data_IF_026618050937
#
_entry.id   IF_026618050937
#
_cell.length_a   1.000
_cell.length_b   1.000
_cell.length_c   1.000
_cell.angle_alpha   90.00
_cell.angle_beta   90.00
_cell.angle_gamma   90.00
#
_symmetry.space_group_name_H-M   'P 1'
#
loop_
_entity.id
_entity.type
_entity.pdbx_description
1 polymer ?
#
# COMPACT_ATOMS: atom_id res chain seq x y z
N UNK A 1 44.83 -95.57 -18.64
CA UNK A 1 45.24 -94.82 -19.73
C UNK A 1 44.22 -94.18 -19.58
N UNK A 2 44.55 -92.61 -19.69
CA UNK A 2 43.91 -91.19 -19.93
C UNK A 2 42.19 -91.71 -20.72
N UNK A 3 41.12 -90.56 -20.66
CA UNK A 3 40.78 -89.15 -20.50
C UNK A 3 40.06 -89.42 -21.24
N UNK A 4 39.08 -88.89 -21.08
CA UNK A 4 38.68 -87.41 -20.90
C UNK A 4 37.02 -87.36 -20.09
N UNK A 5 36.47 -86.13 -19.06
CA UNK A 5 34.95 -85.92 -18.98
C UNK A 5 35.19 -84.43 -19.97
N UNK A 6 34.05 -83.89 -19.82
CA UNK A 6 32.67 -83.99 -18.56
C UNK A 6 31.19 -84.03 -19.55
N UNK A 7 29.87 -84.66 -18.61
CA UNK A 7 29.21 -83.35 -17.88
C UNK A 7 27.44 -83.52 -18.71
N UNK A 8 26.11 -83.90 -18.88
CA UNK A 8 25.28 -83.77 -17.67
C UNK A 8 25.31 -82.50 -17.52
N UNK A 9 23.92 -82.21 -17.96
CA UNK A 9 22.47 -82.48 -18.03
C UNK A 9 21.47 -82.05 -18.43
N UNK A 10 20.27 -82.36 -18.97
CA UNK A 10 18.98 -81.99 -19.25
C UNK A 10 17.94 -80.82 -17.94
N UNK A 11 18.03 -79.96 -18.03
CA UNK A 11 16.94 -79.17 -17.20
C UNK A 11 16.12 -78.14 -17.91
N UNK A 12 14.53 -78.02 -18.26
CA UNK A 12 14.49 -77.00 -18.66
C UNK A 12 14.21 -75.95 -17.67
N UNK A 13 13.74 -74.39 -18.00
CA UNK A 13 13.73 -73.59 -17.54
C UNK A 13 12.87 -72.35 -17.93
N UNK A 14 11.47 -72.12 -17.31
CA UNK A 14 10.51 -71.41 -17.98
C UNK A 14 11.02 -69.63 -17.81
N UNK A 15 10.73 -68.99 -18.98
CA UNK A 15 11.20 -67.75 -18.98
C UNK A 15 10.71 -67.09 -18.18
N UNK A 16 11.19 -66.41 -16.97
CA UNK A 16 11.14 -65.21 -16.63
C UNK A 16 10.29 -63.68 -16.52
N UNK A 17 9.09 -63.80 -16.93
CA UNK A 17 8.79 -62.56 -17.13
C UNK A 17 8.84 -61.94 -16.03
N UNK A 18 10.12 -60.86 -16.00
CA UNK A 18 9.97 -59.54 -15.46
C UNK A 18 8.66 -58.53 -15.45
N UNK A 19 7.59 -58.74 -14.53
CA UNK A 19 6.81 -58.10 -14.47
C UNK A 19 7.10 -56.67 -13.84
N UNK A 20 7.43 -56.21 -14.29
CA UNK A 20 7.61 -54.09 -14.12
C UNK A 20 6.31 -54.14 -12.94
N UNK A 21 6.16 -54.08 -12.28
CA UNK A 21 5.26 -53.76 -11.32
C UNK A 21 5.29 -52.34 -11.34
N UNK A 22 4.26 -51.83 -12.33
CA UNK A 22 4.20 -50.20 -12.55
C UNK A 22 3.21 -49.80 -11.73
N UNK A 23 3.64 -49.59 -10.26
CA UNK A 23 2.98 -48.75 -9.20
C UNK A 23 2.52 -47.32 -9.91
N UNK A 24 1.04 -46.76 -10.71
CA UNK A 24 1.13 -45.99 -10.95
C UNK A 24 1.55 -44.43 -9.75
N UNK A 25 2.59 -43.89 -9.68
CA UNK A 25 3.29 -42.45 -9.26
C UNK A 25 2.12 -41.81 -9.32
N UNK A 26 1.58 -41.68 -8.20
CA UNK A 26 0.14 -40.22 -8.31
C UNK A 26 1.42 -39.31 -8.23
N UNK A 27 1.38 -38.71 -9.78
CA UNK A 27 2.11 -37.33 -9.48
C UNK A 27 1.26 -36.60 -9.15
N UNK A 28 0.94 -36.04 -7.94
CA UNK A 28 1.03 -34.88 -6.93
C UNK A 28 1.11 -33.92 -7.77
N UNK A 29 0.03 -33.14 -8.66
CA UNK A 29 0.57 -32.26 -9.42
C UNK A 29 0.61 -30.60 -8.40
N UNK A 30 2.11 -30.47 -8.19
CA UNK A 30 2.33 -28.92 -7.40
C UNK A 30 1.60 -27.64 -7.89
N UNK A 31 0.80 -28.01 -6.75
CA UNK A 31 -0.35 -26.81 -7.24
C UNK A 31 0.36 -25.59 -7.00
N UNK A 32 1.26 -24.81 -7.69
CA UNK A 32 1.86 -23.61 -7.40
C UNK A 32 1.25 -22.20 -7.16
N UNK A 33 0.53 -22.18 -5.99
CA UNK A 33 -0.71 -21.53 -5.78
C UNK A 33 -0.29 -20.20 -4.61
N UNK A 34 -0.85 -19.11 -4.40
CA UNK A 34 -0.25 -17.99 -3.18
C UNK A 34 -0.02 -18.88 -2.02
N UNK A 35 -0.21 -19.62 -1.55
CA UNK A 35 -0.15 -20.56 -0.25
C UNK A 35 1.00 -21.27 -0.26
N UNK A 36 1.66 -21.29 -1.33
CA UNK A 36 3.06 -22.52 -1.25
C UNK A 36 4.49 -21.45 -1.79
N UNK A 37 5.29 -21.80 -1.39
CA UNK A 37 6.79 -21.30 -1.08
C UNK A 37 7.49 -21.24 -2.82
N UNK A 38 7.67 -20.34 -3.22
CA UNK A 38 9.22 -20.74 -4.09
C UNK A 38 10.31 -20.83 -3.68
N UNK A 39 11.11 -21.78 -3.73
CA UNK A 39 12.09 -21.93 -3.41
C UNK A 39 13.41 -21.01 -4.27
N UNK A 40 13.33 -20.73 -5.37
CA UNK A 40 13.51 -19.63 -6.42
C UNK A 40 13.46 -18.23 -6.61
N UNK A 41 13.91 -17.48 -6.94
CA UNK A 41 13.90 -16.12 -7.05
C UNK A 41 12.95 -15.65 -8.12
N UNK A 42 13.49 -16.07 -9.12
CA UNK A 42 12.61 -16.69 -10.12
C UNK A 42 12.78 -17.63 -11.28
N UNK A 43 11.42 -17.26 -12.13
CA UNK A 43 10.59 -16.82 -12.11
C UNK A 43 9.48 -16.06 -11.79
N UNK A 44 8.72 -15.00 -11.27
CA UNK A 44 7.95 -14.34 -10.35
C UNK A 44 6.67 -14.83 -11.05
N UNK A 45 5.75 -15.73 -9.96
CA UNK A 45 4.30 -16.32 -10.59
C UNK A 45 3.15 -15.23 -10.63
N UNK A 46 4.04 -14.27 -9.42
CA UNK A 46 2.52 -12.69 -9.50
C UNK A 46 3.91 -11.60 -9.90
N UNK A 47 4.35 -11.25 -11.06
CA UNK A 47 4.73 -10.04 -10.95
C UNK A 47 4.35 -8.63 -10.70
N UNK A 48 3.05 -8.71 -11.38
CA UNK A 48 2.39 -7.94 -10.04
C UNK A 48 2.90 -7.12 -9.33
N UNK A 49 2.71 -8.04 -7.60
CA UNK A 49 3.56 -8.10 -6.61
C UNK A 49 4.55 -7.47 -6.75
N UNK A 50 5.55 -8.08 -7.46
CA UNK A 50 6.92 -7.06 -7.72
C UNK A 50 6.47 -5.55 -7.77
N UNK A 51 5.92 -5.50 -9.09
CA UNK A 51 5.51 -3.99 -9.47
C UNK A 51 4.60 -3.24 -8.26
N UNK A 52 3.94 -3.59 -7.43
CA UNK A 52 3.86 -2.61 -6.49
C UNK A 52 4.29 -2.66 -5.57
N UNK A 53 5.17 -3.93 -4.80
CA UNK A 53 6.64 -3.68 -4.13
C UNK A 53 7.28 -2.32 -4.56
N UNK A 54 7.87 -2.39 -5.91
CA UNK A 54 8.83 -1.84 -6.13
C UNK A 54 8.17 0.38 -6.40
N UNK A 55 7.26 0.38 -6.77
CA UNK A 55 6.08 1.51 -7.10
C UNK A 55 6.41 1.87 -5.25
N UNK A 56 5.91 1.37 -4.17
CA UNK A 56 5.70 1.93 -3.03
C UNK A 56 7.46 2.44 -2.66
N UNK A 57 8.07 1.30 -3.05
CA UNK A 57 9.97 2.36 -2.76
C UNK A 57 10.50 3.17 -3.43
N UNK A 58 9.41 3.66 -4.59
CA UNK A 58 9.78 4.91 -5.52
C UNK A 58 8.99 5.90 -4.90
N UNK A 59 8.08 5.41 -4.10
CA UNK A 59 7.43 6.40 -3.18
C UNK A 59 7.41 6.89 -1.80
N UNK A 60 8.28 6.48 -1.39
CA UNK A 60 8.79 6.21 0.37
C UNK A 60 9.33 7.83 0.59
N UNK A 61 8.58 8.07 1.91
CA UNK A 61 8.59 9.23 2.36
C UNK A 61 8.59 9.35 3.95
N UNK A 62 9.43 10.20 4.61
CA UNK A 62 9.12 10.10 6.24
C UNK A 62 8.88 11.76 6.59
N UNK A 63 7.79 11.52 7.68
CA UNK A 63 7.26 12.45 8.25
C UNK A 63 8.26 14.21 8.71
N UNK A 64 8.86 13.89 9.13
CA UNK A 64 10.08 14.55 8.81
C UNK A 64 10.33 15.85 7.90
N UNK A 65 9.95 15.42 6.49
CA UNK A 65 10.23 15.87 4.88
C UNK A 65 9.20 17.36 5.85
N UNK A 66 8.01 16.43 6.39
CA UNK A 66 6.73 17.71 5.80
C UNK A 66 7.23 19.31 6.93
N UNK A 67 7.23 20.29 7.01
CA UNK A 67 7.24 21.50 7.24
C UNK A 67 5.38 21.47 8.32
N UNK A 68 5.57 21.94 9.50
CA UNK A 68 4.80 21.30 10.41
C UNK A 68 4.24 23.23 11.31
N UNK A 69 5.04 24.30 11.16
CA UNK A 69 5.21 25.03 11.79
C UNK A 69 4.06 26.38 11.13
N UNK A 70 3.16 26.25 10.06
CA UNK A 70 1.84 26.65 9.71
C UNK A 70 0.62 26.10 11.20
N UNK A 71 0.86 24.55 10.86
CA UNK A 71 -0.33 23.44 11.31
C UNK A 71 -0.08 23.77 12.69
N UNK A 72 0.40 24.33 13.14
CA UNK A 72 0.85 24.49 15.01
C UNK A 72 -0.12 26.09 15.30
N UNK A 73 0.17 27.21 13.95
CA UNK A 73 -0.25 28.10 14.67
C UNK A 73 -1.62 27.93 13.86
N UNK A 74 -2.18 27.53 12.94
CA UNK A 74 -3.74 26.87 12.84
C UNK A 74 -4.10 26.68 13.73
N UNK A 75 -3.23 25.55 14.73
CA UNK A 75 -4.40 24.89 15.77
C UNK A 75 -4.32 25.43 16.41
N UNK A 76 -3.42 26.30 17.37
CA UNK A 76 -3.76 27.48 18.06
C UNK A 76 -4.33 28.56 17.88
N UNK A 77 -4.51 29.08 16.91
CA UNK A 77 -5.14 30.40 16.93
C UNK A 77 -6.09 30.37 15.81
N UNK A 78 -6.48 29.63 14.37
CA UNK A 78 -7.03 29.80 13.47
C UNK A 78 -8.25 29.03 13.35
N UNK A 79 -8.05 27.88 13.60
CA UNK A 79 -9.23 26.36 14.54
C UNK A 79 -10.36 26.85 15.38
N UNK A 80 -11.41 27.01 14.61
CA UNK A 80 -12.48 27.06 15.86
C UNK A 80 -12.68 26.08 16.60
N UNK A 81 -13.68 25.67 17.67
CA UNK A 81 -13.89 24.94 18.52
C UNK A 81 -14.60 23.77 17.99
N UNK A 82 -15.55 23.54 17.37
CA UNK A 82 -16.07 22.51 16.22
C UNK A 82 -14.78 21.58 15.24
N UNK A 83 -14.10 22.90 14.79
CA UNK A 83 -13.27 21.89 14.09
C UNK A 83 -11.87 21.50 14.41
N UNK A 84 -11.28 21.74 15.89
CA UNK A 84 -10.44 21.28 16.28
C UNK A 84 -11.01 20.41 17.31
N UNK A 85 -12.45 20.56 17.53
CA UNK A 85 -13.13 18.82 17.94
C UNK A 85 -12.95 17.65 16.92
N UNK A 86 -13.48 18.14 15.86
CA UNK A 86 -13.44 17.19 14.67
C UNK A 86 -12.34 16.69 14.33
N UNK A 87 -10.78 17.51 14.75
CA UNK A 87 -9.81 16.72 14.36
C UNK A 87 -9.19 15.92 15.23
N UNK A 88 -9.33 16.58 16.58
CA UNK A 88 -9.50 15.68 17.80
C UNK A 88 -10.38 14.28 18.11
N UNK A 89 -11.22 14.04 17.32
CA UNK A 89 -11.73 13.11 17.25
C UNK A 89 -11.26 11.91 16.08
N UNK A 90 -10.78 12.62 15.03
CA UNK A 90 -10.44 11.78 14.16
C UNK A 90 -8.56 11.31 14.30
N UNK A 91 -8.10 11.71 14.96
CA UNK A 91 -6.97 11.17 15.58
C UNK A 91 -6.50 10.62 16.71
N UNK A 92 -7.65 10.78 17.16
CA UNK A 92 -8.00 9.57 18.30
C UNK A 92 -7.97 8.14 17.89
N UNK A 93 -8.63 8.27 16.30
CA UNK A 93 -8.46 6.64 16.04
C UNK A 93 -7.58 6.08 15.24
N UNK A 94 -7.33 7.25 14.35
CA UNK A 94 -6.72 7.28 12.89
C UNK A 94 -5.07 6.56 13.23
N UNK A 95 -4.44 7.07 14.40
CA UNK A 95 -2.97 6.24 14.44
C UNK A 95 -3.43 4.91 15.05
N UNK A 96 -4.21 4.22 15.87
CA UNK A 96 -4.61 3.29 16.00
C UNK A 96 -5.39 2.50 15.26
N UNK A 97 -6.04 2.39 14.15
CA UNK A 97 -6.42 2.20 12.55
C UNK A 97 -4.81 1.80 12.28
N UNK A 98 -4.07 2.75 12.01
CA UNK A 98 -3.10 1.77 11.22
C UNK A 98 -1.82 0.72 11.86
N UNK A 99 -2.03 0.90 13.23
CA UNK A 99 -1.90 -0.34 13.93
C UNK A 99 -2.43 -1.41 14.02
N UNK A 100 -3.59 -1.38 13.61
CA UNK A 100 -4.48 -2.68 13.67
C UNK A 100 -3.99 -3.09 12.16
N UNK A 101 -4.19 -2.08 11.32
CA UNK A 101 -3.72 -2.70 9.56
C UNK A 101 -2.53 -2.94 9.74
N UNK A 102 -1.44 -2.56 10.07
CA UNK A 102 0.00 -3.12 10.50
C UNK A 102 -0.06 -4.64 11.08
N UNK A 103 -0.93 -4.90 12.12
CA UNK A 103 -0.81 -5.82 13.20
C UNK A 103 -1.47 -7.08 11.95
N UNK A 104 -2.36 -6.62 11.04
CA UNK A 104 -3.09 -7.34 10.02
C UNK A 104 -1.68 -7.93 8.48
N UNK A 105 -1.10 -7.31 8.54
CA UNK A 105 -0.13 -7.19 7.30
C UNK A 105 1.16 -8.50 8.07
N UNK A 106 1.37 -8.22 9.43
CA UNK A 106 2.55 -9.10 9.89
C UNK A 106 2.35 -10.02 10.70
N UNK A 107 0.66 -10.14 11.24
CA UNK A 107 0.27 -11.42 12.51
C UNK A 107 -0.47 -12.00 11.08
N UNK A 108 -0.95 -11.72 9.92
CA UNK A 108 -2.12 -12.18 9.49
C UNK A 108 -1.43 -13.10 8.22
N UNK A 109 -1.45 -11.98 7.47
CA UNK A 109 -1.09 -12.21 5.83
C UNK A 109 0.66 -12.82 5.33
N UNK A 110 1.12 -12.06 6.18
CA UNK A 110 3.00 -12.64 6.05
C UNK A 110 2.84 -14.19 6.68
N UNK A 111 2.17 -14.54 7.16
CA UNK A 111 2.00 -15.77 7.63
C UNK A 111 1.18 -17.27 6.91
N UNK A 112 0.67 -16.49 5.72
CA UNK A 112 -0.14 -17.78 4.95
C UNK A 112 0.30 -17.13 3.54
N UNK A 113 0.76 -16.07 2.80
CA UNK A 113 1.25 -16.27 1.76
C UNK A 113 2.61 -16.17 1.36
N UNK A 114 2.88 -17.32 0.44
CA UNK A 114 4.89 -17.65 0.83
C UNK A 114 5.06 -16.88 -0.88
N UNK A 115 4.77 -16.64 -1.96
CA UNK A 115 5.73 -16.31 -3.20
C UNK A 115 6.34 -14.88 -2.37
N UNK A 116 7.63 -15.20 -3.17
CA UNK A 116 8.92 -14.71 -2.75
C UNK A 116 8.35 -12.65 -2.72
N UNK A 117 7.86 -12.50 -3.91
CA UNK A 117 7.25 -11.45 -4.59
C UNK A 117 6.32 -10.70 -3.85
N UNK A 118 5.13 -11.51 -3.44
CA UNK A 118 4.22 -11.27 -2.60
C UNK A 118 4.50 -10.78 -1.25
N UNK A 119 5.37 -11.53 -0.24
CA UNK A 119 6.11 -11.00 0.71
C UNK A 119 6.79 -10.12 0.23
N UNK A 120 7.28 -9.20 -0.21
CA UNK A 120 8.16 -8.34 -0.78
C UNK A 120 7.37 -6.88 -1.16
N UNK A 121 6.64 -7.41 -1.18
CA UNK A 121 5.14 -6.37 -1.51
C UNK A 121 4.49 -6.22 -0.46
N UNK A 122 3.93 -7.01 0.64
CA UNK A 122 3.34 -7.33 1.94
C UNK A 122 4.59 -6.39 2.83
N UNK A 123 5.94 -6.73 2.76
CA UNK A 123 6.62 -6.12 4.04
C UNK A 123 7.34 -4.43 3.39
N UNK A 124 6.91 -4.09 2.41
CA UNK A 124 7.17 -2.64 1.71
C UNK A 124 5.73 -2.14 2.66
N UNK A 125 4.53 -2.75 2.49
CA UNK A 125 3.47 -1.76 3.01
C UNK A 125 3.29 -1.81 4.50
N UNK A 126 3.76 -2.67 5.35
CA UNK A 126 3.74 -2.84 6.36
C UNK A 126 4.83 -2.28 6.98
N UNK A 127 5.86 -1.86 6.57
CA UNK A 127 6.78 -0.86 6.57
C UNK A 127 6.42 0.69 6.34
N UNK A 128 5.38 0.70 5.08
CA UNK A 128 4.80 1.83 5.27
C UNK A 128 4.11 2.30 6.07
N UNK A 129 2.65 1.31 7.06
CA UNK A 129 2.44 1.48 7.41
C UNK A 129 3.11 1.98 9.07
N UNK A 130 4.15 1.71 9.42
CA UNK A 130 5.09 2.12 10.45
C UNK A 130 5.56 3.69 10.04
N UNK A 131 5.53 4.19 8.98
CA UNK A 131 5.52 5.23 8.53
C UNK A 131 4.19 6.09 8.96
N UNK A 132 3.39 5.77 8.43
CA UNK A 132 2.12 6.37 8.82
C UNK A 132 1.78 6.86 10.43
N UNK A 133 2.22 5.25 10.91
CA UNK A 133 1.79 5.79 12.69
C UNK A 133 3.08 6.55 13.33
N UNK A 134 3.75 6.65 12.27
CA UNK A 134 4.94 7.57 13.28
C UNK A 134 4.62 9.33 12.73
N UNK A 135 4.20 8.87 11.45
CA UNK A 135 3.22 10.35 10.89
C UNK A 135 2.44 10.97 11.18
N UNK A 136 1.75 10.43 12.27
CA UNK A 136 0.32 11.08 12.76
C UNK A 136 1.20 10.85 14.23
N UNK A 137 1.72 10.60 14.93
CA UNK A 137 2.57 10.48 16.02
C UNK A 137 3.10 11.79 16.01
N UNK A 138 3.92 12.36 15.09
CA UNK A 138 4.46 13.45 14.58
C UNK A 138 4.07 14.82 14.46
N UNK A 139 2.82 14.21 14.14
CA UNK A 139 1.40 15.62 13.81
C UNK A 139 1.42 15.76 15.08
N UNK A 140 0.82 15.24 15.65
CA UNK A 140 0.19 15.30 17.45
C UNK A 140 1.10 15.75 18.04
N UNK A 141 2.18 15.32 18.08
CA UNK A 141 2.67 16.18 19.02
C UNK A 141 3.04 17.08 18.87
N UNK A 142 3.74 17.51 17.53
CA UNK A 142 3.54 18.91 16.98
C UNK A 142 2.91 19.86 17.14
N UNK A 143 1.79 19.46 17.13
CA UNK A 143 0.05 20.27 17.60
C UNK A 143 0.68 20.82 19.29
N UNK A 144 1.03 19.73 20.03
CA UNK A 144 0.87 19.47 21.13
C UNK A 144 -0.26 19.32 21.95
N UNK A 145 -0.79 17.75 21.39
CA UNK A 145 -2.03 16.60 21.27
C UNK A 145 -1.52 16.07 22.78
N UNK A 146 -1.78 15.77 24.11
CA UNK A 146 -1.84 14.88 25.15
C UNK A 146 -1.48 14.10 24.59
N UNK A 147 -0.57 13.10 24.89
CA UNK A 147 -0.49 11.44 24.92
C UNK A 147 -1.75 10.76 25.27
N UNK A 148 -2.33 11.28 25.94
CA UNK A 148 -3.39 10.24 26.76
C UNK A 148 -4.45 10.34 25.60
N UNK A 149 -4.70 10.92 24.77
CA UNK A 149 -5.40 10.99 23.33
C UNK A 149 -5.25 9.80 22.90
N UNK A 150 -4.34 9.03 22.78
CA UNK A 150 -3.82 8.07 22.07
C UNK A 150 -4.42 6.20 22.33
N UNK A 151 -4.88 6.55 23.59
CA UNK A 151 -5.45 5.39 24.47
C UNK A 151 -7.34 5.79 24.55
N UNK A 152 -7.62 7.29 24.29
CA UNK A 152 -8.95 7.68 23.74
C UNK A 152 -9.93 7.24 23.75
N UNK A 153 -9.65 6.76 22.09
CA UNK A 153 -10.55 5.79 21.77
C UNK A 153 -10.88 4.34 22.57
N UNK A 154 -10.38 3.86 23.39
CA UNK A 154 -10.80 3.00 24.09
C UNK A 154 -12.37 3.32 24.99
N UNK A 155 -12.56 4.64 25.44
CA UNK A 155 -13.15 5.19 25.91
C UNK A 155 -14.35 5.92 25.35
N UNK A 156 -14.43 5.50 23.90
CA UNK A 156 -15.79 6.56 23.08
C UNK A 156 -16.12 4.52 22.72
N UNK A 157 -17.39 4.73 22.91
CA UNK A 157 -17.89 3.27 22.04
C UNK A 157 -17.90 2.93 20.57
N UNK A 158 -18.26 4.30 20.23
CA UNK A 158 -17.73 4.09 18.43
C UNK A 158 -16.81 3.68 17.76
N UNK A 159 -15.71 4.16 18.98
CA UNK A 159 -14.34 3.55 18.31
C UNK A 159 -13.71 2.14 18.94
N UNK A 160 -14.12 2.09 20.13
CA UNK A 160 -14.01 0.65 20.31
C UNK A 160 -14.80 -0.50 19.75
N UNK A 161 -16.00 0.06 19.47
CA UNK A 161 -16.80 -1.12 18.22
C UNK A 161 -16.27 -1.20 17.43
N UNK A 162 -15.52 -0.25 16.43
CA UNK A 162 -14.46 -0.50 15.52
C UNK A 162 -13.27 -1.21 15.76
N UNK A 163 -12.55 -0.92 17.02
CA UNK A 163 -11.32 -1.73 17.23
C UNK A 163 -11.81 -3.24 17.65
N UNK A 164 -12.83 -3.79 18.18
CA UNK A 164 -13.08 -4.75 18.65
C UNK A 164 -13.73 -5.76 17.12
N UNK A 165 -14.31 -5.42 16.82
CA UNK A 165 -14.31 -5.34 15.07
C UNK A 165 -13.42 -6.09 14.24
N UNK A 166 -12.19 -5.43 14.84
CA UNK A 166 -11.15 -5.61 13.93
C UNK A 166 -10.73 -6.99 14.36
N UNK A 167 -10.55 -7.32 15.65
CA UNK A 167 -10.11 -8.11 16.82
C UNK A 167 -10.83 -9.74 16.23
N UNK A 168 -12.05 -9.64 15.26
CA UNK A 168 -12.88 -10.95 15.07
C UNK A 168 -11.98 -11.65 13.68
N UNK A 169 -11.03 -11.42 13.34
CA UNK A 169 -10.68 -11.53 11.60
C UNK A 169 -9.88 -12.65 12.31
N UNK A 170 -9.39 -13.56 11.18
CA UNK A 170 -8.43 -14.26 11.15
C UNK A 170 -7.94 -15.14 10.23
N UNK A 171 -6.95 -15.66 9.78
CA UNK A 171 -6.18 -16.72 8.37
C UNK A 171 -6.30 -18.02 8.66
N UNK A 172 -7.22 -18.49 9.33
CA UNK A 172 -6.90 -19.97 10.05
C UNK A 172 -7.68 -20.95 9.03
N UNK A 173 -8.56 -20.35 8.09
CA UNK A 173 -9.07 -21.11 6.81
C UNK A 173 -9.05 -20.47 5.77
N UNK A 174 -9.49 -20.87 4.11
CA UNK A 174 -9.37 -20.21 3.39
C UNK A 174 -10.53 -19.41 2.91
N UNK A 175 -11.07 -19.40 3.36
CA UNK A 175 -12.78 -18.13 3.84
C UNK A 175 -12.67 -17.12 4.50
N UNK A 176 -11.69 -17.64 5.82
CA UNK A 176 -11.22 -16.47 6.68
C UNK A 176 -10.01 -15.88 6.09
N UNK A 177 -9.04 -16.06 5.18
CA UNK A 177 -8.10 -15.33 4.31
C UNK A 177 -8.78 -14.40 3.58
N UNK A 178 -9.86 -15.07 2.73
CA UNK A 178 -10.82 -14.11 1.79
C UNK A 178 -11.37 -13.22 2.58
N UNK A 179 -11.88 -13.74 3.76
CA UNK A 179 -12.45 -12.24 4.44
C UNK A 179 -11.62 -11.42 4.94
N UNK A 180 -10.70 -11.70 5.46
CA UNK A 180 -9.73 -10.47 6.48
C UNK A 180 -9.05 -9.69 5.34
N UNK A 181 -9.04 -10.29 3.98
CA UNK A 181 -8.87 -9.92 2.66
C UNK A 181 -9.59 -8.57 2.58
N UNK A 182 -10.58 -8.61 2.32
CA UNK A 182 -11.59 -8.12 1.83
C UNK A 182 -12.24 -6.97 3.14
N UNK A 183 -11.88 -6.97 4.71
CA UNK A 183 -12.32 -6.77 5.53
C UNK A 183 -11.42 -5.46 5.44
N UNK A 184 -9.61 -5.74 6.09
CA UNK A 184 -8.87 -4.76 6.14
C UNK A 184 -8.19 -4.24 4.94
N UNK A 185 -8.06 -4.93 3.52
CA UNK A 185 -7.74 -4.16 2.62
C UNK A 185 -8.64 -3.40 1.56
N UNK A 186 -9.71 -3.93 1.60
CA UNK A 186 -11.04 -3.10 0.70
C UNK A 186 -11.84 -2.23 1.80
N UNK A 187 -11.87 -2.82 2.55
CA UNK A 187 -12.90 -1.69 3.91
C UNK A 187 -12.32 -1.19 4.86
N UNK A 188 -11.31 -1.50 5.34
CA UNK A 188 -10.47 -0.65 6.01
C UNK A 188 -9.64 0.18 5.58
N UNK A 189 -8.10 -0.17 4.68
CA UNK A 189 -7.52 0.67 4.00
C UNK A 189 -8.45 1.56 3.05
N UNK A 190 -9.16 0.98 2.20
CA UNK A 190 -9.75 1.22 1.05
C UNK A 190 -11.24 1.98 1.08
N UNK A 191 -11.79 2.40 2.07
CA UNK A 191 -13.26 2.52 3.03
C UNK A 191 -13.02 3.64 3.66
N UNK A 192 -12.71 2.67 4.80
CA UNK A 192 -12.75 3.25 6.43
C UNK A 192 -11.80 4.48 6.60
N UNK A 193 -9.90 4.52 6.00
CA UNK A 193 -9.37 5.64 6.00
C UNK A 193 -9.74 6.63 4.90
N UNK A 194 -10.20 6.55 3.92
CA UNK A 194 -10.24 7.53 3.17
C UNK A 194 -12.11 8.26 3.45
N UNK A 195 -12.80 7.26 4.35
CA UNK A 195 -13.94 8.57 4.95
C UNK A 195 -12.86 9.84 6.00
N UNK A 196 -11.88 9.54 6.78
CA UNK A 196 -11.28 10.32 7.07
C UNK A 196 -10.31 11.10 6.06
N UNK A 197 -9.66 10.28 5.44
CA UNK A 197 -8.80 11.54 4.50
C UNK A 197 -9.99 12.48 4.15
N UNK A 198 -10.58 12.03 3.37
CA UNK A 198 -12.04 13.46 2.57
C UNK A 198 -12.20 14.28 4.06
N UNK A 199 -12.18 13.87 5.44
CA UNK A 199 -12.96 15.19 6.05
C UNK A 199 -11.25 16.25 6.57
N UNK A 200 -10.32 15.28 6.41
CA UNK A 200 -8.66 15.67 6.76
C UNK A 200 -8.58 16.82 5.92
N UNK A 201 -8.45 16.17 4.26
CA UNK A 201 -8.35 17.50 3.34
C UNK A 201 -8.97 18.39 2.86
N UNK A 202 -9.94 18.72 3.87
CA UNK A 202 -11.14 19.33 3.53
C UNK A 202 -10.36 20.83 4.09
N UNK A 203 -9.71 20.36 5.06
CA UNK A 203 -8.85 21.87 6.06
C UNK A 203 -7.93 22.39 4.91
N UNK A 204 -6.76 22.17 4.24
CA UNK A 204 -5.95 22.35 3.19
C UNK A 204 -7.03 23.21 1.97
N UNK A 205 -8.48 22.51 1.22
CA UNK A 205 -8.91 23.53 0.84
C UNK A 205 -9.48 24.79 1.39
N UNK A 206 -9.55 24.90 2.96
CA UNK A 206 -9.73 26.38 2.73
C UNK A 206 -8.38 26.91 4.04
N UNK A 207 -7.17 26.22 2.96
CA UNK A 207 -5.91 27.05 3.33
C UNK A 207 -5.50 26.83 5.24
N UNK A 208 -5.88 26.13 6.03
CA UNK A 208 -5.75 25.57 6.86
C UNK A 208 -4.72 24.22 7.30
N UNK A 209 -4.10 24.06 8.30
CA UNK A 209 -3.48 22.60 8.84
C UNK A 209 -2.82 22.20 7.10
N UNK A 210 -1.92 22.72 6.46
CA UNK A 210 -1.19 22.20 4.89
C UNK A 210 -0.64 21.25 5.22
N UNK A 211 0.59 21.51 6.18
CA UNK A 211 1.32 20.30 6.46
C UNK A 211 0.39 18.89 7.08
N UNK A 212 -0.07 19.06 7.75
CA UNK A 212 -1.18 17.78 7.75
C UNK A 212 -1.62 17.27 6.46
N UNK A 213 -2.19 18.37 5.25
CA UNK A 213 -2.69 17.95 4.28
C UNK A 213 -1.79 17.71 3.14
N UNK A 214 -0.27 18.02 3.59
CA UNK A 214 0.69 16.95 2.66
C UNK A 214 0.81 16.13 3.18
N UNK A 215 0.71 15.55 4.69
CA UNK A 215 1.08 13.90 4.73
C UNK A 215 -0.24 13.47 4.72
N UNK A 216 -1.37 13.76 4.52
CA UNK A 216 -2.35 12.67 4.11
C UNK A 216 -2.79 12.49 3.24
N UNK A 217 -2.07 13.71 1.95
CA UNK A 217 -1.94 12.84 0.65
C UNK A 217 -0.73 12.49 -0.18
N UNK A 218 0.31 12.13 0.57
CA UNK A 218 0.90 11.46 0.58
C UNK A 218 0.14 9.64 1.42
N UNK A 219 -0.42 9.83 2.45
CA UNK A 219 -0.89 8.87 2.69
C UNK A 219 -2.14 8.20 2.09
N UNK A 220 -2.76 9.09 1.43
CA UNK A 220 -3.92 8.07 0.54
C UNK A 220 -3.12 7.64 -1.05
N UNK A 221 -2.03 8.15 -1.32
CA UNK A 221 -1.52 7.76 -2.58
C UNK A 221 -0.84 6.40 -2.21
N UNK A 222 -0.43 5.87 -0.50
CA UNK A 222 -0.21 5.10 -0.13
C UNK A 222 -1.08 3.87 -0.13
N UNK A 223 -1.70 4.49 0.35
CA UNK A 223 -3.15 3.34 0.99
C UNK A 223 -3.92 3.26 -0.40
N UNK A 224 -4.09 4.17 -1.40
CA UNK A 224 -4.44 3.46 -2.99
C UNK A 224 -3.52 2.64 -3.09
N UNK A 225 -2.60 2.62 -3.44
CA UNK A 225 -1.54 1.19 -3.79
C UNK A 225 -1.75 -0.06 -3.22
N UNK A 226 -2.14 0.08 -1.50
CA UNK A 226 -2.64 -1.23 -0.48
C UNK A 226 -4.07 -1.76 -1.21
N UNK A 227 -4.78 -0.41 -1.43
CA UNK A 227 -5.61 -0.91 -1.62
C UNK A 227 -6.26 -2.16 -2.49
N UNK A 228 -5.79 -1.56 -3.64
CA UNK A 228 -5.74 -1.73 -5.06
C UNK A 228 -5.25 -3.19 -5.18
N UNK A 229 -3.56 -3.65 -4.86
CA UNK A 229 -3.43 -4.74 -4.69
C UNK A 229 -3.62 -5.58 -3.66
N UNK A 230 -4.13 -5.27 -2.43
CA UNK A 230 -4.71 -6.63 -1.62
C UNK A 230 -6.05 -6.73 -2.17
N UNK A 231 -6.68 -5.88 -3.22
CA UNK A 231 -7.88 -6.35 -3.94
C UNK A 231 -7.49 -7.09 -4.53
N UNK A 232 -6.23 -6.95 -5.40
CA UNK A 232 -6.03 -7.85 -6.51
C UNK A 232 -5.56 -9.52 -5.97
N UNK A 233 -4.60 -9.14 -4.62
CA UNK A 233 -4.59 -10.07 -4.04
C UNK A 233 -5.65 -11.20 -4.17
N UNK A 234 -6.28 -10.64 -3.20
CA UNK A 234 -7.73 -11.31 -2.94
C UNK A 234 -8.82 -12.12 -3.92
N UNK A 235 -8.50 -11.04 -5.08
CA UNK A 235 -9.20 -11.82 -6.65
C UNK A 235 -8.11 -12.84 -6.84
N UNK A 236 -7.03 -12.68 -6.47
CA UNK A 236 -6.16 -13.89 -7.49
C UNK A 236 -6.65 -15.51 -6.19
N UNK A 237 -6.42 -15.11 -4.94
CA UNK A 237 -6.78 -15.88 -3.96
C UNK A 237 -8.21 -16.46 -4.54
N UNK A 238 -9.11 -16.17 -4.81
CA UNK A 238 -10.64 -16.56 -4.90
C UNK A 238 -10.40 -17.31 -5.99
N UNK A 239 -9.60 -16.81 -7.09
CA UNK A 239 -9.56 -17.31 -8.07
C UNK A 239 -8.68 -18.78 -8.15
N UNK A 240 -7.61 -18.95 -7.23
CA UNK A 240 -7.08 -20.02 -7.17
C UNK A 240 -7.70 -20.64 -6.25
N UNK A 241 -8.94 -20.81 -5.44
CA UNK A 241 -9.96 -21.63 -4.28
C UNK A 241 -11.10 -21.27 -4.83
N UNK A 242 -11.72 -21.44 -5.78
CA UNK A 242 -12.95 -21.18 -6.68
C UNK A 242 -14.27 -22.35 -5.61
N UNK A 243 -13.74 -23.01 -4.86
CA UNK A 243 -14.41 -23.36 -4.16
C UNK A 243 -15.81 -22.75 -3.02
N UNK A 244 -14.81 -21.51 -2.49
CA UNK A 244 -14.77 -20.42 -1.33
C UNK A 244 -15.69 -19.31 -1.28
N UNK A 245 -15.74 -19.23 -3.01
CA UNK A 245 -16.80 -18.42 -3.76
C UNK A 245 -18.53 -18.77 -3.84
N UNK A 246 -19.00 -19.10 -2.92
CA UNK A 246 -20.51 -19.19 -2.78
C UNK A 246 -21.18 -17.93 -2.64
N UNK A 247 -22.61 -18.43 -2.76
CA UNK A 247 -23.57 -17.23 -1.84
C UNK A 247 -23.36 -16.74 -0.69
N UNK A 248 -22.78 -18.01 0.42
CA UNK A 248 -23.22 -17.89 1.48
C UNK A 248 -21.50 -16.97 1.57
N UNK A 249 -20.95 -16.87 1.20
CA UNK A 249 -19.39 -16.12 0.94
C UNK A 249 -19.61 -14.75 0.97
N UNK A 250 -20.10 -14.71 -0.23
CA UNK A 250 -21.03 -13.25 -0.78
C UNK A 250 -21.83 -12.32 -0.18
N UNK A 251 -22.29 -13.20 0.37
CA UNK A 251 -23.42 -12.28 1.36
C UNK A 251 -22.44 -11.65 3.12
N UNK A 252 -21.81 -12.41 3.61
CA UNK A 252 -20.94 -12.49 4.67
C UNK A 252 -19.95 -10.77 4.05
N UNK A 253 -19.32 -11.30 2.96
CA UNK A 253 -18.49 -9.72 2.40
C UNK A 253 -19.41 -8.61 2.69
N UNK A 254 -21.08 -9.36 1.84
CA UNK A 254 -21.29 -7.85 2.33
C UNK A 254 -22.15 -7.53 3.15
N UNK A 255 -22.21 -7.70 4.50
CA UNK A 255 -22.55 -7.87 5.92
C UNK A 255 -21.30 -7.46 6.36
N UNK A 256 -20.04 -7.57 6.28
CA UNK A 256 -18.85 -7.13 6.15
C UNK A 256 -18.58 -5.62 5.79
N UNK A 257 -19.11 -5.08 5.03
CA UNK A 257 -18.68 -4.15 4.28
C UNK A 257 -20.02 -3.00 4.97
N UNK A 258 -21.75 -3.77 5.06
CA UNK A 258 -22.26 -2.76 5.67
C UNK A 258 -22.13 -2.52 6.96
N UNK A 259 -21.53 -3.77 7.95
CA UNK A 259 -20.86 -2.95 9.46
C UNK A 259 -20.04 -2.11 9.48
N UNK A 260 -19.25 -2.33 8.60
CA UNK A 260 -17.84 -1.03 8.61
C UNK A 260 -18.61 0.16 8.07
N UNK A 261 -19.55 -0.01 7.02
CA UNK A 261 -20.17 1.35 6.95
C UNK A 261 -21.50 1.85 8.45
N UNK A 262 -21.93 0.82 8.93
CA UNK A 262 -22.51 1.49 10.24
C UNK A 262 -21.35 2.09 10.97
N UNK A 263 -21.13 1.15 11.28
CA UNK A 263 -19.12 1.58 12.34
C UNK A 263 -19.24 2.91 12.27
N UNK A 264 -18.33 3.55 11.03
CA UNK A 264 -18.09 5.14 10.35
C UNK A 264 -19.16 5.66 10.39
N UNK A 265 -20.45 5.81 9.94
CA UNK A 265 -21.45 6.53 10.71
C UNK A 265 -21.93 6.89 12.06
N UNK A 266 -21.58 5.94 13.08
CA UNK A 266 -21.35 5.87 13.89
C UNK A 266 -20.20 7.04 14.59
N UNK A 267 -18.99 6.71 14.01
CA UNK A 267 -18.19 7.30 14.57
C UNK A 267 -17.82 8.88 13.68
N UNK A 268 -19.00 9.34 12.61
CA UNK A 268 -18.76 10.33 12.06
C UNK A 268 -19.57 11.38 13.08
N UNK A 269 -21.08 10.66 13.12
CA UNK A 269 -21.76 11.37 14.46
C UNK A 269 -21.14 11.65 15.14
N UNK A 270 -19.94 11.04 16.16
CA UNK A 270 -19.58 11.63 17.01
C UNK A 270 -18.15 12.56 16.78
N UNK A 271 -17.71 12.68 15.43
CA UNK A 271 -16.82 13.32 15.15
C UNK A 271 -17.14 14.86 14.90
N UNK A 272 -18.60 14.77 14.37
CA UNK A 272 -19.92 16.06 14.13
C UNK A 272 -20.20 16.45 15.28
N UNK A 273 -20.19 15.88 16.19
CA UNK A 273 -20.92 16.53 17.56
C UNK A 273 -21.22 17.91 17.91
N UNK A 274 -20.25 18.67 17.23
CA UNK A 274 -20.13 20.00 17.59
C UNK A 274 -20.88 20.58 16.06
N UNK A 275 -21.46 19.98 15.38
CA UNK A 275 -21.80 20.81 14.26
C UNK A 275 -21.10 20.17 12.67
N UNK A 276 -21.74 21.08 11.96
CA UNK A 276 -20.73 20.87 10.64
C UNK A 276 -19.61 22.21 10.78
N UNK A 277 -18.61 21.73 9.60
CA UNK A 277 -17.33 22.61 9.44
C UNK A 277 -17.48 23.76 7.87
N UNK A 278 -16.88 24.25 7.52
CA UNK A 278 -16.30 24.68 6.49
C UNK A 278 -16.44 24.08 5.50
N UNK A 279 -17.00 24.00 4.45
CA UNK A 279 -17.44 23.01 3.46
C UNK A 279 -17.55 22.04 3.56
N UNK A 280 -18.00 21.73 4.80
CA UNK A 280 -18.33 19.87 4.63
C UNK A 280 -19.32 19.63 5.95
N UNK A 281 -20.31 18.36 5.44
CA UNK A 281 -21.12 17.93 6.67
C UNK A 281 -20.92 16.54 6.97
N UNK A 282 -21.26 16.25 7.87
CA UNK A 282 -21.71 14.63 8.53
C UNK A 282 -22.68 13.93 7.40
N UNK A 283 -23.54 14.99 6.54
CA UNK A 283 -24.28 13.87 5.86
C UNK A 283 -23.20 13.73 4.61
N UNK A 284 -23.00 14.31 4.55
CA UNK A 284 -21.94 14.41 2.93
C UNK A 284 -20.66 13.35 2.77
N UNK A 285 -20.28 13.58 4.34
CA UNK A 285 -18.97 12.16 4.51
C UNK A 285 -19.92 10.83 4.73
N UNK A 286 -21.29 11.22 4.62
CA UNK A 286 -22.23 9.39 5.01
C UNK A 286 -21.86 9.02 3.79
N UNK A 287 -22.77 10.04 2.71
CA UNK A 287 -22.95 9.73 1.26
C UNK A 287 -21.74 9.31 0.58
N UNK A 288 -20.77 10.34 1.08
CA UNK A 288 -18.90 9.54 0.51
C UNK A 288 -18.68 7.88 0.56
N UNK A 289 -18.74 8.00 2.14
CA UNK A 289 -18.62 6.30 2.65
C UNK A 289 -19.19 5.51 1.59
N UNK A 290 -20.68 5.38 1.83
CA UNK A 290 -21.41 4.40 0.61
C UNK A 290 -21.50 4.61 -0.97
N UNK A 291 -20.59 5.83 -1.59
CA UNK A 291 -19.77 5.60 -2.94
C UNK A 291 -19.02 4.81 -2.83
N UNK A 292 -18.11 5.14 -2.04
CA UNK A 292 -16.30 4.09 -2.09
C UNK A 292 -17.19 2.58 -1.20
N UNK A 293 -18.02 2.51 -0.75
CA UNK A 293 -18.27 0.78 -0.37
C UNK A 293 -18.71 0.63 -1.93
N UNK A 294 -19.56 0.57 -2.39
CA UNK A 294 -19.93 0.18 -3.89
C UNK A 294 -19.27 0.04 -4.41
N UNK A 295 -17.92 1.02 -4.62
CA UNK A 295 -16.74 0.99 -5.54
C UNK A 295 -16.13 -0.51 -5.01
N UNK A 296 -15.94 -0.90 -3.62
CA UNK A 296 -15.09 -1.54 -3.11
C UNK A 296 -16.10 -3.46 -3.49
N UNK A 297 -16.89 -3.04 -3.35
CA UNK A 297 -17.64 -3.89 -3.51
C UNK A 297 -17.65 -5.01 -4.73
N UNK A 298 -17.88 -3.48 -5.84
CA UNK A 298 -17.67 -4.04 -7.31
C UNK A 298 -16.18 -4.37 -7.71
N UNK A 299 -15.12 -3.70 -7.14
CA UNK A 299 -13.36 -4.29 -7.22
C UNK A 299 -13.11 -5.74 -6.55
N UNK A 300 -14.04 -6.05 -5.75
CA UNK A 300 -14.34 -7.15 -5.04
C UNK A 300 -15.26 -8.40 -6.38
N UNK A 301 -15.92 -8.07 -6.75
CA UNK A 301 -16.44 -8.63 -7.95
C UNK A 301 -17.85 -9.12 -7.50
N UNK A 302 -18.37 -8.27 -6.83
CA UNK A 302 -20.00 -7.76 -6.16
C UNK A 302 -20.41 -6.99 -6.39
N UNK A 303 -21.80 -6.70 -6.65
CA UNK A 303 -22.98 -5.73 -6.95
C UNK A 303 -22.88 -4.44 -6.48
N UNK A 304 -23.26 -3.21 -6.53
CA UNK A 304 -22.98 -1.77 -5.60
C UNK A 304 -24.54 -2.66 -4.90
N UNK A 305 -24.19 -2.08 -3.05
CA UNK A 305 -25.35 -2.55 -2.25
C UNK A 305 -25.91 -1.11 -2.32
N UNK A 306 -25.54 0.53 -2.22
CA UNK A 306 -26.04 1.22 -1.98
C UNK A 306 -26.51 1.89 -3.20
N UNK A 307 -26.04 2.29 -4.49
CA UNK A 307 -26.31 2.20 -5.44
C UNK A 307 -26.29 3.52 -5.84
N UNK A 308 -24.89 4.37 -5.12
CA UNK A 308 -24.72 6.02 -5.65
C UNK A 308 -23.50 5.75 -6.65
N UNK A 309 -24.15 6.69 -7.95
CA UNK A 309 -23.44 6.87 -9.10
C UNK A 309 -22.32 7.69 -8.95
N UNK A 310 -22.62 8.97 -8.21
CA UNK A 310 -21.51 10.09 -7.71
C UNK A 310 -21.29 10.02 -6.78
N UNK A 311 -20.01 10.46 -6.93
CA UNK A 311 -18.66 11.30 -5.90
C UNK A 311 -19.71 12.62 -5.34
N UNK A 312 -20.09 12.77 -3.81
CA UNK A 312 -20.55 13.77 -3.86
C UNK A 312 -19.62 14.75 -2.94
N UNK A 313 -18.31 14.38 -3.08
CA UNK A 313 -17.64 15.28 -2.88
C UNK A 313 -16.29 15.46 -3.99
N UNK A 314 -16.88 15.63 -5.00
CA UNK A 314 -16.51 15.78 -6.57
C UNK A 314 -14.99 17.24 -5.90
N UNK A 315 -14.81 17.71 -5.19
CA UNK A 315 -13.64 18.94 -5.21
C UNK A 315 -12.39 17.55 -4.24
N UNK A 316 -12.71 16.66 -4.18
CA UNK A 316 -11.51 15.11 -3.35
C UNK A 316 -10.91 14.89 -4.49
N UNK A 317 -11.58 14.33 -5.64
CA UNK A 317 -11.01 14.06 -6.89
C UNK A 317 -10.01 15.30 -7.32
N UNK A 318 -10.02 16.13 -7.32
CA UNK A 318 -9.42 17.34 -7.78
C UNK A 318 -8.32 17.92 -6.95
N UNK A 319 -8.62 17.54 -5.49
CA UNK A 319 -7.31 17.58 -4.46
C UNK A 319 -6.38 16.52 -4.49
N UNK A 320 -6.90 15.29 -4.83
CA UNK A 320 -5.95 14.34 -5.18
C UNK A 320 -4.64 14.07 -6.00
N UNK A 321 -5.84 14.45 -7.69
CA UNK A 321 -5.17 15.02 -8.80
C UNK A 321 -4.18 15.93 -8.76
N UNK A 322 -4.46 17.29 -8.02
CA UNK A 322 -3.51 18.71 -7.76
C UNK A 322 -1.75 17.76 -7.44
N UNK A 323 -2.08 17.04 -6.16
CA UNK A 323 -1.06 16.77 -5.43
C UNK A 323 -0.02 15.55 -6.21
N UNK A 324 -0.87 14.81 -6.87
CA UNK A 324 0.30 13.88 -7.69
C UNK A 324 0.85 14.94 -8.86
N UNK A 325 0.25 15.86 -9.52
CA UNK A 325 1.18 17.24 -10.71
C UNK A 325 1.65 18.12 -9.51
N UNK A 326 1.40 18.63 -8.20
CA UNK A 326 2.86 19.60 -8.04
C UNK A 326 4.11 18.64 -7.48
N UNK A 327 3.68 17.59 -7.20
CA UNK A 327 5.02 16.74 -6.36
C UNK A 327 6.14 16.38 -7.40
N UNK A 328 5.78 16.02 -8.72
CA UNK A 328 6.49 15.90 -9.40
C UNK A 328 7.37 17.52 -10.53
N UNK A 329 6.75 18.19 -10.34
CA UNK A 329 7.70 18.99 -10.85
C UNK A 329 8.06 20.47 -9.45
N UNK A 330 8.07 20.31 -8.51
CA UNK A 330 8.35 21.43 -7.60
C UNK A 330 9.72 20.63 -6.46
N UNK A 331 9.65 19.40 -6.53
CA UNK A 331 10.75 18.47 -5.34
C UNK A 331 11.87 18.30 -6.46
N UNK A 332 11.96 18.08 -7.90
CA UNK A 332 12.23 17.49 -8.67
C UNK A 332 13.98 18.13 -8.66
N UNK A 333 14.46 19.33 -8.16
CA UNK A 333 15.27 20.21 -7.92
C UNK A 333 16.27 19.92 -7.22
N UNK A 334 16.04 19.07 -5.86
CA UNK A 334 16.78 19.33 -4.67
C UNK A 334 17.02 17.55 -4.45
N UNK A 335 16.59 16.50 -4.93
CA UNK A 335 17.10 14.99 -5.18
C UNK A 335 17.61 15.01 -5.54
N UNK A 336 19.10 15.18 -5.34
CA UNK A 336 20.46 14.41 -6.54
C UNK A 336 19.99 12.76 -6.72
N UNK A 337 19.74 12.79 -7.58
CA UNK A 337 20.30 11.66 -8.20
C UNK A 337 21.86 11.56 -8.68
N UNK A 338 22.57 11.03 -8.00
CA UNK A 338 24.09 10.43 -8.17
C UNK A 338 23.66 9.54 -8.81
N UNK A 339 23.53 9.42 -10.32
CA UNK A 339 23.33 8.51 -11.49
C UNK A 339 24.25 7.58 -11.45
N UNK A 340 24.68 6.52 -10.94
CA UNK A 340 25.13 5.43 -10.67
C UNK A 340 25.00 5.37 -12.45
N UNK A 341 26.12 4.54 -12.62
CA UNK A 341 26.49 4.51 -14.44
C UNK A 341 25.73 3.36 -14.85
N UNK A 342 25.26 3.07 -15.86
CA UNK A 342 24.16 1.97 -16.39
C UNK A 342 25.12 1.49 -16.90
N UNK A 343 25.18 -0.01 -17.01
CA UNK A 343 25.94 -0.80 -17.31
C UNK A 343 25.76 -2.14 -17.46
N UNK A 344 25.38 -3.00 -18.54
CA UNK A 344 25.26 -4.62 -18.02
C UNK A 344 26.52 -5.37 -17.50
N UNK A 345 26.20 -6.40 -16.89
CA UNK A 345 27.44 -7.40 -16.33
C UNK A 345 28.18 -8.18 -17.87
N UNK A 346 27.59 -8.07 -18.98
CA UNK A 346 28.36 -8.25 -19.87
C UNK A 346 29.48 -7.51 -19.99
N UNK A 347 29.42 -5.90 -19.90
CA UNK A 347 30.33 -5.00 -20.27
C UNK A 347 31.44 -4.99 -19.65
N UNK A 348 31.13 -5.55 -18.30
CA UNK A 348 32.32 -5.69 -16.90
C UNK A 348 33.41 -6.67 -17.00
N UNK A 349 33.33 -7.92 -17.98
CA UNK A 349 34.10 -8.98 -17.67
C UNK A 349 34.27 -9.10 -19.49
N UNK A 350 34.25 -8.52 -20.33
CA UNK A 350 34.73 -8.94 -21.90
C UNK A 350 36.74 -8.10 -21.26
N UNK A 351 37.72 -9.12 -21.86
CA UNK A 351 38.88 -9.13 -21.18
C UNK A 351 39.28 -7.38 -22.02
N UNK A 352 40.27 -6.91 -21.67
CA UNK A 352 41.16 -5.77 -22.31
C UNK A 352 42.18 -6.11 -23.61
N UNK A 353 42.30 -5.90 -24.48
CA UNK A 353 43.30 -5.50 -25.51
C UNK A 353 45.08 -5.16 -25.02
N UNK A 354 45.51 -5.66 -25.40
CA UNK A 354 46.84 -5.01 -24.36
C UNK A 354 47.30 -3.65 -24.37
N UNK A 355 48.14 -3.50 -23.75
CA UNK A 355 48.77 -2.12 -23.18
C UNK A 355 49.43 -1.59 -24.30
N UNK A 356 49.49 -0.17 -23.97
CA UNK A 356 50.06 0.87 -24.42
C UNK A 356 49.66 2.01 -23.92
N UNK A 357 51.44 2.72 -24.31
CA UNK A 357 51.99 3.64 -22.49
C UNK A 357 51.03 5.09 -22.29
N UNK A 358 51.44 4.93 -20.83
CA UNK A 358 50.49 6.34 -20.31
C UNK A 358 50.72 7.60 -20.75
N UNK A 359 49.86 8.15 -21.31
CA UNK A 359 49.89 9.72 -21.42
C UNK A 359 49.20 10.83 -20.75
N UNK A 360 49.42 11.68 -19.91
CA UNK A 360 49.16 12.74 -18.64
C UNK A 360 47.61 13.65 -19.12
N UNK A 361 46.95 13.47 -18.17
CA UNK A 361 45.55 13.81 -18.06
C UNK A 361 45.69 15.60 -18.24
N UNK A 362 44.75 16.14 -19.25
CA UNK A 362 44.86 17.27 -19.76
C UNK A 362 43.06 17.78 -19.25
N UNK A 363 42.97 18.55 -18.56
CA UNK A 363 41.71 19.32 -17.90
C UNK A 363 41.27 20.27 -18.90
N UNK A 364 40.64 19.93 -19.45
CA UNK A 364 39.60 20.97 -20.67
C UNK A 364 38.05 21.55 -20.06
N UNK A 365 38.83 23.21 -20.09
CA UNK A 365 38.08 24.34 -19.80
C UNK A 365 37.27 24.50 -20.99
N UNK A 366 35.71 24.76 -20.48
CA UNK A 366 34.53 24.75 -21.99
C UNK A 366 35.20 26.26 -22.60
N UNK A 367 35.04 26.85 -23.54
CA UNK A 367 35.16 27.98 -24.26
C UNK A 367 34.38 29.40 -23.80
N UNK A 368 34.79 30.02 -24.29
CA UNK A 368 34.74 31.66 -23.85
C UNK A 368 34.35 31.77 -25.51
N UNK A 369 33.28 33.13 -25.99
CA UNK A 369 32.87 33.45 -26.94
C UNK A 369 33.20 35.21 -26.52
N UNK A 370 34.51 35.83 -26.75
CA UNK A 370 34.72 37.14 -26.99
C UNK A 370 33.55 37.71 -27.80
N UNK A 371 33.79 38.89 -28.13
CA UNK A 371 33.72 40.11 -27.68
C UNK A 371 33.01 41.25 -28.33
N UNK A 372 33.31 42.92 -27.19
CA UNK A 372 32.68 43.88 -28.04
C UNK A 372 31.99 44.67 -26.82
N UNK A 373 32.55 45.70 -26.10
CA UNK A 373 32.56 47.50 -26.41
C UNK A 373 31.48 48.03 -25.48
N UNK A 374 31.66 48.10 -24.07
CA UNK A 374 31.33 49.60 -23.93
C UNK A 374 31.86 51.10 -24.60
N UNK A 375 31.21 52.24 -24.54
CA UNK A 375 30.93 52.61 -23.62
C UNK A 375 29.54 53.76 -22.94
N UNK A 376 29.28 53.89 -21.82
CA UNK A 376 28.74 55.03 -20.98
C UNK A 376 27.50 55.55 -21.31
N UNK A 377 27.07 55.63 -19.90
CA UNK A 377 26.23 56.92 -19.76
C UNK A 377 25.21 57.62 -20.42
N UNK A 378 23.84 57.23 -19.57
CA UNK A 378 23.02 58.74 -18.67
C UNK A 378 21.65 58.62 -18.61
N UNK A 379 21.44 58.78 -17.08
CA UNK A 379 19.91 59.64 -16.90
C UNK A 379 18.68 59.04 -16.72
N UNK A 380 17.79 58.68 -16.13
CA UNK A 380 16.58 58.87 -15.39
C UNK A 380 15.56 59.20 -16.48
N UNK A 381 14.57 58.57 -16.15
CA UNK A 381 13.74 58.34 -15.16
C UNK A 381 12.18 58.03 -15.78
N UNK A 382 11.34 56.92 -14.96
CA UNK A 382 9.83 57.10 -14.97
C UNK A 382 8.87 56.73 -16.48
N UNK A 383 8.15 55.99 -15.98
CA UNK A 383 6.68 56.28 -15.99
C UNK A 383 6.00 55.00 -15.83
#
# INVERSE_FOLDING_TARGET
MDSSLPSRSAGEHPADEHHVDEHPVDEHKVSFDLLTENPVYKPFRYPWAYEAWLTQQRVHWLPEEVPLADDVKDWHRNLTGAERNLLTQIFRFFTQADVEVNNCYMKHYSRVFKPTEVLMMLSAFSNTETIHIAAYSHLLDTIGMPELEYQAFLKYKEMKDKYDFMQGFSVDSRPEIARTLAAFGAFTEGLQLFASFAILLNFPRFGKMKGMGQIISWSVRDESLHCDSIIRLFRTFVGENPEIWTEGFRRDLYLTCATIVDHEDAFIDLAFGQGPVEGLTAAEVKQYIRYIADRRLVQLGLQPLYRLERNPLPWLDEMLNAVEHTNFFENRATEYSRASTVGSWEDAFDDPPAAGPVGSVAVAVPPVSGSGGLPLAATRPRA
#
